data_IF_206919245880
#
_entry.id   IF_206919245880
#
_cell.length_a   1.000
_cell.length_b   1.000
_cell.length_c   1.000
_cell.angle_alpha   90.00
_cell.angle_beta   90.00
_cell.angle_gamma   90.00
#
_symmetry.space_group_name_H-M   'P 1'
#
loop_
_entity.id
_entity.type
_entity.pdbx_description
1 polymer ?
#
# COMPACT_ATOMS: atom_id res chain seq x y z
N UNK A 1 33.95 -8.71 5.03
CA UNK A 1 32.83 -9.61 5.05
C UNK A 1 31.65 -8.97 4.01
N UNK A 2 31.84 -9.32 3.22
CA UNK A 2 31.14 -7.96 2.46
C UNK A 2 29.08 -8.39 2.13
N UNK A 3 28.87 -7.37 3.05
CA UNK A 3 27.38 -7.58 3.10
C UNK A 3 26.35 -7.18 1.70
N UNK A 4 25.96 -8.74 1.26
CA UNK A 4 24.73 -8.55 0.17
C UNK A 4 24.35 -7.65 -0.22
N UNK A 5 24.32 -6.94 -1.30
CA UNK A 5 23.16 -5.53 -1.54
C UNK A 5 22.14 -6.18 -1.76
N UNK A 6 20.99 -5.58 -1.10
CA UNK A 6 19.27 -5.29 -1.39
C UNK A 6 18.61 -6.04 -1.07
N UNK A 7 18.44 -7.73 -0.99
CA UNK A 7 17.39 -7.84 -0.97
C UNK A 7 17.18 -9.01 0.17
N UNK A 8 15.56 -8.73 1.18
CA UNK A 8 15.77 -9.28 2.39
C UNK A 8 14.50 -10.85 2.21
N UNK A 9 14.98 -11.85 3.26
CA UNK A 9 14.03 -12.79 3.29
C UNK A 9 12.14 -12.11 3.68
N UNK A 10 11.77 -12.70 2.53
CA UNK A 10 10.03 -11.95 3.07
C UNK A 10 9.62 -12.90 3.57
N UNK A 11 8.49 -12.62 4.86
CA UNK A 11 7.38 -12.97 4.47
C UNK A 11 5.86 -12.32 4.26
N UNK A 12 5.11 -13.39 4.68
CA UNK A 12 3.77 -13.22 3.65
C UNK A 12 2.55 -13.00 5.07
N UNK A 13 1.80 -12.34 5.01
CA UNK A 13 0.60 -12.00 5.50
C UNK A 13 -0.96 -11.77 4.82
N UNK A 14 -2.09 -12.31 4.58
CA UNK A 14 -2.88 -12.41 4.29
C UNK A 14 -3.97 -12.32 4.62
N UNK A 15 -4.86 -11.36 4.46
CA UNK A 15 -6.23 -10.88 4.87
C UNK A 15 -7.60 -10.76 4.17
N UNK A 16 -8.47 -10.92 4.41
CA UNK A 16 -9.46 -10.21 3.34
C UNK A 16 -10.59 -9.17 3.92
N UNK A 17 -11.12 -8.13 3.43
CA UNK A 17 -12.24 -7.18 3.11
C UNK A 17 -12.99 -8.43 2.84
N UNK A 18 -14.33 -8.06 3.89
CA UNK A 18 -15.88 -8.92 3.40
C UNK A 18 -16.39 -8.33 2.16
N UNK A 19 -17.63 -8.68 1.43
CA UNK A 19 -18.37 -8.43 0.42
C UNK A 19 -19.42 -7.19 1.56
N UNK A 20 -19.60 -7.24 2.55
CA UNK A 20 -20.17 -6.06 3.00
C UNK A 20 -19.38 -4.75 2.63
N UNK A 21 -18.03 -4.98 3.46
CA UNK A 21 -17.18 -3.74 3.16
C UNK A 21 -16.97 -2.92 2.19
N UNK A 22 -16.37 -3.96 1.15
CA UNK A 22 -16.33 -3.75 -0.21
C UNK A 22 -17.24 -3.69 -0.88
N UNK A 23 -18.62 -4.08 -0.79
CA UNK A 23 -19.89 -3.05 -1.58
C UNK A 23 -20.24 -1.53 -0.77
N UNK A 24 -19.87 -1.43 0.41
CA UNK A 24 -19.89 -0.13 1.01
C UNK A 24 -18.97 0.57 0.59
N UNK A 25 -17.42 0.50 0.04
CA UNK A 25 -16.55 1.07 -0.01
C UNK A 25 -16.49 1.50 -1.70
N UNK A 26 -17.20 0.42 -2.39
CA UNK A 26 -17.68 0.59 -3.85
C UNK A 26 -18.88 1.97 -3.73
N UNK A 27 -19.94 1.38 -2.73
CA UNK A 27 -20.55 2.56 -2.96
C UNK A 27 -19.82 4.09 -2.61
N UNK A 28 -19.51 4.17 -1.68
CA UNK A 28 -18.20 5.09 -1.15
C UNK A 28 -17.68 5.95 -2.52
N UNK A 29 -17.18 4.89 -3.11
CA UNK A 29 -16.30 5.42 -4.45
C UNK A 29 -16.79 6.16 -5.01
N UNK A 30 -18.04 5.57 -5.41
CA UNK A 30 -18.85 6.44 -6.87
C UNK A 30 -19.42 7.78 -6.52
N UNK A 31 -19.40 8.00 -5.05
CA UNK A 31 -20.10 9.09 -4.28
C UNK A 31 -19.12 9.89 -4.57
N UNK A 32 -18.13 9.89 -4.11
CA UNK A 32 -17.00 10.96 -3.89
C UNK A 32 -15.94 10.82 -4.93
N UNK A 33 -16.75 10.40 -6.36
CA UNK A 33 -15.84 10.24 -7.35
C UNK A 33 -14.70 9.91 -7.67
N UNK A 34 -14.34 9.06 -7.32
CA UNK A 34 -13.28 8.56 -7.28
C UNK A 34 -13.11 6.64 -7.37
N UNK A 35 -12.18 6.54 -7.25
CA UNK A 35 -11.85 4.62 -7.79
C UNK A 35 -11.83 3.57 -6.01
N UNK A 36 -12.02 2.41 -6.07
CA UNK A 36 -11.61 1.47 -5.16
C UNK A 36 -9.74 1.66 -4.60
N UNK A 37 -9.19 2.01 -5.41
CA UNK A 37 -7.48 1.76 -4.88
C UNK A 37 -7.56 3.20 -4.22
N UNK A 38 -8.29 4.58 -4.73
CA UNK A 38 -8.00 5.67 -3.86
C UNK A 38 -8.80 5.18 -2.76
N UNK A 39 -9.52 4.67 -2.34
CA UNK A 39 -10.54 4.71 -1.23
C UNK A 39 -9.50 3.68 -0.19
N UNK A 40 -9.03 2.21 -0.58
CA UNK A 40 -7.76 1.79 0.08
C UNK A 40 -6.58 2.75 0.49
N UNK A 41 -5.92 3.31 -0.99
CA UNK A 41 -4.97 4.00 -0.68
C UNK A 41 -4.86 4.83 0.79
N UNK A 42 -5.90 6.00 0.24
CA UNK A 42 -6.55 6.81 1.90
C UNK A 42 -6.37 6.15 3.11
N UNK A 43 -7.16 4.48 3.36
CA UNK A 43 -6.53 3.49 4.57
C UNK A 43 -5.73 3.84 4.55
N UNK A 44 -4.98 3.38 4.04
CA UNK A 44 -3.51 3.10 4.17
C UNK A 44 -2.66 3.87 4.24
N UNK A 45 -2.60 5.37 3.88
CA UNK A 45 -1.87 6.28 4.10
C UNK A 45 -2.22 7.36 5.56
N UNK A 46 -3.59 6.66 6.04
CA UNK A 46 -4.09 7.40 7.19
C UNK A 46 -3.60 6.81 8.11
N UNK A 47 -3.76 5.23 7.79
CA UNK A 47 -2.97 4.20 8.89
C UNK A 47 -1.34 4.48 9.23
N UNK A 48 -0.54 4.38 7.98
CA UNK A 48 0.67 4.69 8.15
C UNK A 48 1.15 6.29 9.01
N UNK A 49 0.33 7.32 8.57
CA UNK A 49 0.58 8.37 9.12
C UNK A 49 0.35 8.06 10.87
N UNK A 50 -0.73 7.66 11.00
CA UNK A 50 -0.96 6.50 13.29
C UNK A 50 0.36 6.04 13.38
N UNK A 51 1.05 5.57 12.54
CA UNK A 51 1.96 4.56 13.08
C UNK A 51 3.49 5.60 12.96
N UNK A 52 3.59 6.58 12.37
CA UNK A 52 5.09 7.54 12.27
C UNK A 52 4.74 8.51 12.44
N UNK A 53 3.60 9.35 12.62
CA UNK A 53 3.44 11.13 13.13
C UNK A 53 3.74 11.96 11.22
N UNK A 54 4.05 10.81 10.35
CA UNK A 54 4.55 11.40 9.04
C UNK A 54 3.54 11.90 8.43
N UNK A 55 3.14 13.70 8.26
CA UNK A 55 2.01 13.75 7.41
C UNK A 55 2.31 14.20 6.01
N UNK A 56 3.78 14.11 5.64
CA UNK A 56 3.91 13.80 3.90
C UNK A 56 4.81 12.80 4.27
N UNK A 57 4.20 11.42 3.23
CA UNK A 57 4.41 10.14 2.78
C UNK A 57 4.84 9.99 1.26
N UNK A 58 5.57 9.33 1.36
CA UNK A 58 5.83 8.74 -0.27
C UNK A 58 5.29 7.20 -0.20
N UNK A 59 4.86 6.75 -1.40
CA UNK A 59 4.54 5.12 -1.71
C UNK A 59 4.85 5.13 -2.81
N UNK A 60 5.15 3.80 -3.42
CA UNK A 60 5.70 3.45 -4.44
C UNK A 60 3.63 2.56 -5.20
N UNK A 61 3.70 2.99 -6.35
CA UNK A 61 2.81 2.63 -7.05
C UNK A 61 3.15 2.03 -8.22
N UNK A 62 3.05 0.70 -9.20
CA UNK A 62 3.28 0.05 -10.41
C UNK A 62 2.57 0.30 -11.02
N UNK A 63 2.59 0.66 -12.46
CA UNK A 63 1.82 1.03 -13.63
C UNK A 63 1.95 0.23 -14.63
N UNK A 64 1.10 -0.10 -15.49
CA UNK A 64 1.47 -1.44 -16.49
C UNK A 64 2.21 -0.61 -18.01
N UNK A 65 2.76 1.13 -17.95
CA UNK A 65 3.33 1.50 -18.53
C UNK A 65 3.15 1.12 -20.39
N UNK A 66 1.78 0.47 -20.43
CA UNK A 66 0.85 0.01 -21.64
C UNK A 66 0.14 1.14 -22.30
N UNK A 67 0.60 2.45 -21.54
CA UNK A 67 -0.33 3.63 -22.44
C UNK A 67 -0.86 3.54 -24.20
N UNK A 68 0.11 3.58 -24.86
CA UNK A 68 0.14 3.26 -26.32
C UNK A 68 -0.93 1.79 -26.82
N UNK A 69 -1.69 2.13 -27.72
CA UNK A 69 -2.58 1.23 -27.99
C UNK A 69 -2.15 -0.51 -28.44
N UNK A 70 -0.91 0.03 -28.97
CA UNK A 70 -0.10 -1.11 -29.32
C UNK A 70 0.37 -2.12 -28.83
N UNK A 71 1.08 -1.49 -27.34
CA UNK A 71 1.52 -2.32 -26.33
C UNK A 71 0.96 -3.46 -26.00
N UNK A 72 -0.82 -3.07 -25.94
CA UNK A 72 -1.13 -4.09 -24.66
C UNK A 72 -1.13 -5.41 -24.96
N UNK A 73 -0.71 -6.23 -25.76
CA UNK A 73 -0.07 -7.61 -26.48
C UNK A 73 1.15 -7.97 -26.71
N UNK A 74 1.95 -6.88 -26.21
CA UNK A 74 3.51 -7.13 -25.98
C UNK A 74 4.27 -7.96 -25.29
N UNK A 75 4.86 -9.11 -25.34
CA UNK A 75 5.79 -9.45 -24.37
C UNK A 75 6.84 -8.88 -24.04
N UNK A 76 6.81 -8.16 -22.86
CA UNK A 76 8.25 -7.39 -22.42
C UNK A 76 7.87 -6.70 -21.02
N UNK A 77 8.99 -6.06 -20.83
CA UNK A 77 8.88 -5.15 -19.12
C UNK A 77 8.71 -4.12 -19.08
N UNK A 78 7.17 -3.60 -19.18
CA UNK A 78 7.04 -1.89 -19.13
C UNK A 78 6.45 -2.31 -18.28
N UNK A 79 6.50 -2.03 -16.94
CA UNK A 79 6.27 -1.90 -15.54
C UNK A 79 6.81 -0.83 -15.29
N UNK A 80 5.93 0.84 -14.98
CA UNK A 80 6.44 1.41 -14.35
C UNK A 80 6.21 1.99 -12.83
N UNK A 81 7.32 2.53 -11.99
CA UNK A 81 6.76 2.74 -11.00
C UNK A 81 6.56 3.93 -10.36
N UNK A 82 5.08 5.07 -10.25
CA UNK A 82 4.75 6.53 -9.39
C UNK A 82 5.23 6.43 -8.02
N UNK A 83 5.54 7.05 -7.46
CA UNK A 83 6.11 7.75 -6.02
C UNK A 83 5.20 8.48 -6.23
N UNK A 84 3.66 7.96 -5.37
CA UNK A 84 2.84 9.37 -4.60
C UNK A 84 3.24 9.43 -3.45
N UNK A 85 3.53 11.24 -3.47
CA UNK A 85 3.62 12.02 -2.31
C UNK A 85 2.15 12.08 -2.29
N UNK A 86 1.82 12.35 -0.74
CA UNK A 86 0.78 13.15 -0.33
C UNK A 86 0.72 13.80 1.27
N UNK A 87 0.84 15.03 1.24
CA UNK A 87 0.49 15.88 2.32
C UNK A 87 -0.77 16.08 2.50
N UNK A 88 -0.63 15.31 3.85
CA UNK A 88 -1.91 15.46 4.90
C UNK A 88 -1.66 16.38 5.82
N UNK A 89 -2.66 17.06 6.70
CA UNK A 89 -2.19 18.05 7.75
C UNK A 89 -2.94 17.08 8.96
N UNK A 90 -3.23 17.51 10.36
CA UNK A 90 -3.59 16.64 11.30
C UNK A 90 -5.20 17.17 11.66
N UNK A 91 -5.45 18.20 10.86
CA UNK A 91 -6.88 18.63 10.96
C UNK A 91 -7.78 17.91 9.74
N UNK A 92 -7.20 17.23 9.18
CA UNK A 92 -7.67 16.60 8.09
C UNK A 92 -8.77 15.42 8.25
N UNK A 93 -9.89 15.56 7.50
CA UNK A 93 -10.85 14.41 8.15
C UNK A 93 -10.77 13.50 7.11
N UNK A 94 -11.19 12.18 7.23
CA UNK A 94 -10.76 10.99 6.34
C UNK A 94 -11.23 11.48 4.63
N UNK A 95 -12.59 12.84 4.71
CA UNK A 95 -13.01 12.90 3.35
C UNK A 95 -11.93 14.14 2.40
N UNK A 96 -11.24 14.28 3.34
CA UNK A 96 -10.15 15.34 2.64
C UNK A 96 -8.80 14.87 2.82
N UNK A 97 -8.52 13.77 3.23
CA UNK A 97 -7.80 12.62 2.89
C UNK A 97 -8.02 11.70 1.27
N UNK A 98 -8.97 11.65 1.27
CA UNK A 98 -9.66 10.55 0.24
C UNK A 98 -9.59 11.84 -0.65
N UNK A 99 -9.42 13.40 -0.56
CA UNK A 99 -9.81 13.59 -1.65
C UNK A 99 -7.84 14.28 -2.47
N UNK A 100 -6.94 14.40 -1.21
CA UNK A 100 -5.84 15.14 -1.28
C UNK A 100 -4.84 13.33 -2.19
N UNK A 101 -5.23 12.14 -1.24
CA UNK A 101 -5.02 11.39 -2.30
C UNK A 101 -5.45 10.92 -3.49
N UNK A 102 -6.78 11.16 -4.06
CA UNK A 102 -7.44 11.35 -4.73
C UNK A 102 -6.25 12.25 -6.39
N UNK A 103 -6.21 13.32 -5.76
CA UNK A 103 -5.55 14.75 -6.47
C UNK A 103 -4.10 14.15 -6.78
N UNK A 104 -3.45 13.63 -5.85
CA UNK A 104 -1.89 13.34 -5.92
C UNK A 104 -1.98 11.88 -6.80
N UNK A 105 -2.40 10.95 -6.99
CA UNK A 105 -2.73 9.83 -7.85
C UNK A 105 -3.06 10.18 -9.10
N UNK A 106 -4.19 10.94 -9.62
CA UNK A 106 -4.09 11.85 -11.28
C UNK A 106 -3.35 12.56 -11.12
N UNK A 107 -2.85 13.57 -10.65
CA UNK A 107 -1.58 14.37 -11.00
C UNK A 107 -0.34 13.57 -11.05
N UNK A 108 -0.22 12.16 -10.38
CA UNK A 108 1.26 11.18 -11.11
C UNK A 108 0.94 10.80 -12.35
N UNK A 109 -0.41 10.15 -12.53
CA UNK A 109 -0.93 9.64 -13.80
C UNK A 109 -0.55 9.95 -15.08
N UNK A 110 -1.05 11.41 -14.60
CA UNK A 110 -0.50 12.29 -16.15
C UNK A 110 0.83 12.86 -16.30
N UNK A 111 1.57 12.00 -15.50
CA UNK A 111 2.66 11.77 -15.50
C UNK A 111 4.05 10.50 -15.90
N UNK A 112 3.01 10.05 -16.02
CA UNK A 112 3.49 8.31 -15.36
C UNK A 112 3.90 7.44 -16.35
N UNK A 113 4.54 8.39 -18.27
CA UNK A 113 5.54 7.78 -18.91
C UNK A 113 6.60 8.19 -18.76
N UNK A 114 7.00 8.81 -17.64
CA UNK A 114 8.25 9.15 -16.93
C UNK A 114 9.24 8.15 -16.42
N UNK A 115 10.03 7.51 -16.62
CA UNK A 115 10.63 6.49 -16.03
C UNK A 115 11.08 6.93 -14.41
N UNK A 116 11.26 5.99 -13.69
CA UNK A 116 11.29 5.79 -12.45
C UNK A 116 12.72 6.36 -11.91
N UNK A 117 13.82 5.84 -12.69
CA UNK A 117 15.16 6.05 -12.71
C UNK A 117 15.37 7.38 -12.85
N UNK A 118 14.63 8.03 -13.84
CA UNK A 118 15.28 9.44 -14.23
C UNK A 118 14.83 10.29 -13.35
N UNK A 119 13.45 9.90 -12.75
CA UNK A 119 12.71 10.80 -11.11
C UNK A 119 13.96 11.20 -10.06
N UNK A 120 14.62 9.95 -9.78
CA UNK A 120 15.68 9.31 -8.85
C UNK A 120 17.13 10.25 -9.16
N UNK A 121 17.13 9.99 -10.49
CA UNK A 121 18.49 10.75 -11.07
C UNK A 121 18.40 12.54 -10.80
N UNK A 122 17.37 12.90 -11.36
CA UNK A 122 16.85 14.09 -11.48
C UNK A 122 16.59 15.21 -10.41
N UNK A 123 16.78 14.52 -9.45
CA UNK A 123 15.90 14.68 -8.03
C UNK A 123 17.68 14.69 -6.94
N UNK A 124 18.57 14.22 -7.73
CA UNK A 124 19.97 14.04 -6.55
C UNK A 124 19.88 12.80 -6.00
N UNK A 125 19.27 12.30 -6.53
CA UNK A 125 19.21 10.95 -4.71
C UNK A 125 19.20 9.30 -5.79
N UNK A 126 20.10 9.30 -7.27
CA UNK A 126 20.66 8.17 -7.09
C UNK A 126 21.69 7.89 -6.01
N UNK A 127 20.96 6.85 -5.29
CA UNK A 127 21.55 6.65 -4.15
C UNK A 127 22.70 4.95 -4.48
N UNK A 128 22.34 4.21 -2.84
CA UNK A 128 23.30 3.17 -3.24
C UNK A 128 22.40 1.86 -4.01
N UNK A 129 22.77 0.80 -5.00
CA UNK A 129 22.17 0.25 -5.41
C UNK A 129 21.49 -0.90 -4.44
N UNK A 130 20.38 -1.42 -4.59
CA UNK A 130 19.79 -2.05 -4.11
C UNK A 130 18.44 -1.40 -2.84
N UNK A 131 18.52 0.00 -2.75
CA UNK A 131 17.43 0.57 -2.33
C UNK A 131 17.06 2.08 -2.33
N UNK A 132 15.67 1.44 -2.89
CA UNK A 132 14.59 2.88 -2.88
C UNK A 132 14.98 3.75 -2.43
N UNK A 133 14.86 4.99 -2.92
CA UNK A 133 15.78 6.10 -2.30
C UNK A 133 13.91 7.18 -2.08
N UNK A 134 13.39 7.05 -2.31
CA UNK A 134 12.12 7.75 -2.88
C UNK A 134 10.49 6.59 -1.68
N UNK A 135 11.08 5.79 -1.62
CA UNK A 135 9.66 5.51 -0.87
C UNK A 135 10.41 3.65 -0.55
N UNK A 136 9.60 3.16 0.49
CA UNK A 136 10.10 1.87 0.58
C UNK A 136 8.60 0.84 1.28
N UNK A 137 7.54 1.68 0.64
CA UNK A 137 6.38 0.80 0.67
C UNK A 137 5.57 0.55 -0.63
N UNK A 138 5.15 -0.59 -1.31
CA UNK A 138 4.95 -0.56 -2.86
C UNK A 138 3.56 -0.73 -2.07
N UNK A 139 2.66 -0.36 -3.01
CA UNK A 139 0.91 -0.82 -2.96
C UNK A 139 0.18 -1.12 -4.19
N UNK A 140 -0.15 -2.18 -5.04
CA UNK A 140 -0.99 -2.62 -5.42
C UNK A 140 -2.23 -2.82 -5.57
N UNK A 141 -3.32 -2.93 -6.42
CA UNK A 141 -4.39 -2.98 -6.67
C UNK A 141 -4.37 -3.87 -8.61
N UNK A 142 -4.81 -4.93 -7.97
CA UNK A 142 -5.18 -5.62 -9.48
C UNK A 142 -6.93 -6.32 -9.40
N UNK A 143 -7.72 -5.52 -10.53
CA UNK A 143 -9.09 -6.22 -10.21
C UNK A 143 -9.95 -6.62 -11.80
N UNK A 144 -8.22 -7.25 -12.36
CA UNK A 144 -8.28 -8.08 -13.34
C UNK A 144 -7.33 -9.18 -13.66
N UNK A 145 -7.83 -10.04 -12.50
CA UNK A 145 -7.30 -11.14 -12.12
C UNK A 145 -7.75 -12.43 -12.65
N UNK A 146 -7.49 -12.33 -14.46
CA UNK A 146 -7.63 -13.31 -15.32
C UNK A 146 -7.12 -14.86 -14.91
N UNK A 147 -7.60 -15.99 -13.96
CA UNK A 147 -6.91 -16.25 -13.08
C UNK A 147 -7.19 -17.73 -14.41
N UNK A 148 -6.01 -18.28 -15.23
CA UNK A 148 -6.15 -19.25 -15.49
C UNK A 148 -5.78 -20.56 -14.97
N UNK A 149 -6.99 -21.45 -14.19
CA UNK A 149 -7.23 -22.47 -13.45
C UNK A 149 -7.11 -24.09 -13.96
N UNK A 150 -7.82 -23.51 -14.89
CA UNK A 150 -7.82 -24.73 -15.85
C UNK A 150 -7.92 -24.65 -17.44
N UNK A 151 -7.00 -25.58 -18.04
CA UNK A 151 -7.32 -26.12 -19.41
C UNK A 151 -8.68 -27.24 -19.33
N UNK A 152 -9.16 -27.56 -20.56
CA UNK A 152 -9.88 -28.75 -20.62
C UNK A 152 -9.01 -29.88 -20.31
N UNK A 153 -9.46 -30.71 -19.50
CA UNK A 153 -8.76 -32.05 -18.94
C UNK A 153 -7.10 -31.49 -17.98
N UNK A 154 -7.24 -30.55 -17.56
CA UNK A 154 -5.66 -30.07 -16.75
C UNK A 154 -5.93 -29.08 -15.66
N UNK A 155 -5.89 -29.33 -14.10
CA UNK A 155 -6.10 -28.62 -13.50
C UNK A 155 -4.64 -27.76 -13.39
N UNK A 156 -4.77 -26.55 -13.41
CA UNK A 156 -3.51 -25.36 -13.11
C UNK A 156 -3.49 -25.13 -11.76
N UNK A 157 -1.91 -25.42 -10.89
CA UNK A 157 -1.91 -24.72 -9.55
C UNK A 157 -0.57 -23.56 -9.76
N UNK A 158 -0.69 -22.48 -9.29
CA UNK A 158 0.87 -21.97 -9.12
C UNK A 158 0.98 -22.49 -7.49
N UNK A 159 2.47 -22.82 -7.75
CA UNK A 159 3.13 -23.16 -6.91
C UNK A 159 4.74 -22.06 -6.98
N UNK A 160 4.61 -21.42 -5.56
CA UNK A 160 5.54 -20.73 -5.25
C UNK A 160 7.01 -22.10 -5.02
N UNK A 161 7.95 -21.22 -6.21
CA UNK A 161 9.57 -22.13 -6.11
C UNK A 161 9.99 -21.21 -5.60
N UNK A 162 11.46 -21.65 -4.47
CA UNK A 162 12.19 -21.03 -3.96
C UNK A 162 11.75 -19.87 -2.60
N UNK A 163 13.29 -19.09 -1.65
CA UNK A 163 12.92 -17.98 -1.21
C UNK A 163 12.09 -16.86 -1.68
N UNK A 164 11.15 -16.27 -1.36
CA UNK A 164 11.23 -15.02 -1.69
C UNK A 164 11.88 -14.16 -0.97
N UNK A 165 12.30 -12.79 -1.87
CA UNK A 165 13.29 -11.85 -1.37
C UNK A 165 12.20 -10.72 -1.86
N UNK A 166 12.38 -9.71 -1.07
CA UNK A 166 11.91 -7.90 -0.90
C UNK A 166 13.04 -7.12 -0.74
N UNK A 167 12.72 -6.16 -1.95
CA UNK A 167 13.77 -4.84 -1.50
C UNK A 167 12.80 -3.71 -0.61
N UNK A 168 11.88 -3.68 -0.32
CA UNK A 168 10.55 -3.41 0.49
C UNK A 168 10.25 -3.55 1.90
N UNK A 169 10.22 -2.86 2.43
CA UNK A 169 9.95 -2.79 4.17
C UNK A 169 8.60 -3.54 3.95
N UNK A 170 7.65 -2.95 3.41
CA UNK A 170 6.19 -3.84 3.04
C UNK A 170 5.61 -3.17 1.40
N UNK A 171 5.65 -4.67 0.53
CA UNK A 171 4.96 -4.46 -0.31
C UNK A 171 3.52 -5.04 0.03
N UNK A 172 2.35 -4.31 -0.59
CA UNK A 172 0.97 -4.32 -0.37
C UNK A 172 0.23 -4.67 -1.62
N UNK A 173 -0.27 -5.72 -1.79
CA UNK A 173 -1.39 -6.24 -2.61
C UNK A 173 -2.61 -6.27 -2.32
N UNK A 174 -3.38 -5.20 -3.16
CA UNK A 174 -5.01 -5.78 -2.88
C UNK A 174 -5.47 -6.22 -4.31
N UNK A 175 -5.71 -7.35 -3.90
CA UNK A 175 -6.77 -8.26 -5.34
C UNK A 175 -7.82 -8.33 -5.39
N UNK A 176 -8.59 -7.97 -6.14
CA UNK A 176 -10.05 -8.45 -6.25
C UNK A 176 -10.57 -9.64 -6.41
N UNK A 177 -11.38 -10.49 -5.68
CA UNK A 177 -11.49 -12.40 -5.82
C UNK A 177 -13.20 -11.78 -5.41
N UNK A 178 -13.97 -12.26 -6.71
CA UNK A 178 -15.64 -11.85 -6.79
C UNK A 178 -15.72 -10.64 -6.44
N UNK A 179 -16.51 -10.48 -5.24
CA UNK A 179 -17.02 -10.13 -4.37
C UNK A 179 -16.22 -9.40 -3.14
N UNK A 180 -15.22 -9.98 -2.81
CA UNK A 180 -14.26 -9.34 -1.93
C UNK A 180 -12.80 -8.64 -2.12
N UNK A 181 -11.95 -8.66 -1.31
CA UNK A 181 -10.64 -8.10 -1.64
C UNK A 181 -9.94 -8.74 -0.78
N UNK A 182 -8.91 -9.47 -1.58
CA UNK A 182 -7.82 -10.05 -0.75
C UNK A 182 -6.61 -9.22 -1.02
N UNK A 183 -6.24 -8.68 0.42
CA UNK A 183 -5.47 -7.99 1.04
C UNK A 183 -3.42 -8.68 1.88
N UNK A 184 -3.17 -8.90 0.76
CA UNK A 184 -1.55 -9.50 0.82
C UNK A 184 -0.31 -8.59 1.41
N UNK A 185 0.41 -8.53 2.64
CA UNK A 185 1.30 -8.09 2.88
C UNK A 185 2.65 -9.00 2.74
N UNK A 186 3.29 -8.47 1.57
CA UNK A 186 4.93 -9.43 1.24
C UNK A 186 5.69 -8.03 2.32
N UNK A 187 6.18 -8.68 3.65
CA UNK A 187 7.32 -7.68 4.25
C UNK A 187 8.47 -8.47 4.44
N UNK A 188 9.55 -7.96 4.67
CA UNK A 188 10.93 -8.03 5.09
C UNK A 188 11.37 -8.10 6.49
N UNK A 189 11.20 -9.44 6.50
CA UNK A 189 11.24 -10.54 7.89
C UNK A 189 12.26 -9.90 9.18
N UNK A 190 12.97 -9.16 8.28
CA UNK A 190 14.14 -8.83 9.35
C UNK A 190 13.93 -7.62 9.92
N UNK A 191 12.90 -6.69 9.12
CA UNK A 191 11.99 -5.20 9.88
C UNK A 191 10.62 -6.11 10.83
N UNK A 192 10.18 -6.83 9.81
CA UNK A 192 8.78 -6.76 10.90
C UNK A 192 8.54 -8.61 11.50
N UNK A 193 7.63 -8.33 12.83
CA UNK A 193 7.52 -9.98 13.04
C UNK A 193 6.20 -9.96 12.96
N UNK A 194 5.34 -11.41 12.43
CA UNK A 194 3.90 -11.67 12.23
C UNK A 194 2.97 -11.13 12.93
N UNK A 195 2.89 -11.01 14.59
CA UNK A 195 2.13 -9.94 14.96
C UNK A 195 1.82 -8.71 14.71
N UNK A 196 3.15 -8.00 14.36
CA UNK A 196 2.97 -6.63 13.87
C UNK A 196 1.99 -6.66 12.51
N UNK A 197 2.38 -7.48 11.66
CA UNK A 197 1.33 -7.50 10.56
C UNK A 197 0.15 -7.83 10.46
N UNK A 198 -0.21 -8.71 11.78
CA UNK A 198 -1.71 -8.75 12.44
C UNK A 198 -2.12 -7.65 12.84
N UNK A 199 -1.50 -7.00 13.63
CA UNK A 199 -1.84 -5.57 14.02
C UNK A 199 -2.32 -4.46 13.40
N UNK A 200 -1.50 -4.49 12.24
CA UNK A 200 -1.43 -3.37 10.96
C UNK A 200 -2.88 -3.53 10.67
N UNK A 201 -3.29 -4.92 10.25
CA UNK A 201 -4.44 -5.71 9.17
C UNK A 201 -5.79 -5.63 10.10
N UNK A 202 -5.80 -5.75 11.26
CA UNK A 202 -6.68 -4.90 12.44
C UNK A 202 -6.97 -3.79 12.48
N UNK A 203 -5.90 -3.01 12.18
CA UNK A 203 -6.10 -1.46 12.30
C UNK A 203 -6.45 -0.80 10.88
N UNK A 204 -6.13 -1.37 9.59
CA UNK A 204 -6.27 -1.26 8.73
C UNK A 204 -7.95 -0.89 8.14
N UNK A 205 -8.72 -2.64 9.23
CA UNK A 205 -9.83 -2.61 8.67
C UNK A 205 -11.04 -1.85 8.98
N UNK A 206 -10.02 -1.41 10.63
CA UNK A 206 -10.77 -0.21 11.56
C UNK A 206 -10.77 1.10 10.81
N UNK A 207 -9.77 1.80 9.88
CA UNK A 207 -9.61 2.57 9.43
C UNK A 207 -10.62 2.92 8.01
N UNK A 208 -10.85 1.24 7.40
CA UNK A 208 -12.13 1.04 6.50
C UNK A 208 -13.51 1.64 6.40
N UNK A 209 -13.51 0.99 8.45
CA UNK A 209 -14.45 0.79 8.71
C UNK A 209 -15.51 2.27 8.88
N UNK A 210 -14.11 3.24 9.26
CA UNK A 210 -14.24 4.40 9.83
C UNK A 210 -14.74 5.19 8.77
N UNK A 211 -13.98 4.57 7.38
CA UNK A 211 -14.46 5.67 5.93
C UNK A 211 -15.71 5.39 5.47
N UNK A 212 -16.03 3.90 5.97
CA UNK A 212 -17.72 3.71 5.78
C UNK A 212 -18.49 4.37 6.30
N UNK A 213 -18.58 4.74 7.17
CA UNK A 213 -19.17 5.03 8.70
C UNK A 213 -19.16 6.70 8.47
N UNK A 214 -18.39 6.81 8.78
CA UNK A 214 -17.94 8.26 8.81
C UNK A 214 -17.10 9.03 8.59
N UNK A 215 -17.21 9.37 7.07
CA UNK A 215 -15.28 10.60 6.96
C UNK A 215 -15.63 11.84 7.14
N UNK A 216 -15.98 12.17 8.01
CA UNK A 216 -15.57 13.59 8.60
C UNK A 216 -15.16 13.49 9.96
N UNK A 217 -14.88 12.04 10.30
CA UNK A 217 -13.87 11.89 11.54
C UNK A 217 -12.67 12.91 10.83
N UNK A 218 -11.89 13.17 11.62
CA UNK A 218 -10.86 14.27 11.78
C UNK A 218 -9.33 12.58 12.17
N UNK A 219 -8.27 12.99 11.81
CA UNK A 219 -7.06 12.20 12.11
C UNK A 219 -6.55 12.09 13.52
N UNK A 220 -6.61 13.49 14.40
CA UNK A 220 -6.74 13.26 15.44
C UNK A 220 -7.95 12.35 16.02
N UNK A 221 -8.83 12.20 15.67
CA UNK A 221 -10.47 11.63 16.24
C UNK A 221 -10.60 10.50 16.17
N UNK A 222 -9.40 9.82 15.05
CA UNK A 222 -9.80 8.45 14.75
C UNK A 222 -9.13 7.26 15.58
N UNK A 223 -10.21 6.72 16.05
CA UNK A 223 -9.49 5.64 17.26
C UNK A 223 -9.11 4.45 16.44
N UNK A 224 -7.80 4.31 16.58
CA UNK A 224 -7.33 2.95 16.04
C UNK A 224 -7.12 1.74 17.16
N UNK A 225 -6.77 2.02 18.21
CA UNK A 225 -6.71 1.14 19.52
C UNK A 225 -7.70 0.97 20.10
N UNK A 226 -8.01 -0.14 20.31
CA UNK A 226 -8.87 -1.06 21.73
C UNK A 226 -8.42 -0.18 22.64
N UNK A 227 -9.55 0.67 23.75
CA UNK A 227 -9.30 1.19 24.91
C UNK A 227 -8.17 0.45 26.13
N UNK A 228 -7.93 -0.54 26.23
CA UNK A 228 -7.21 -1.56 26.71
C UNK A 228 -6.00 -1.31 27.57
N UNK A 229 -5.34 -0.21 26.25
CA UNK A 229 -3.59 0.29 26.99
C UNK A 229 -3.15 1.32 27.28
N UNK A 230 -4.32 2.78 27.69
CA UNK A 230 -3.76 3.92 27.98
C UNK A 230 -2.99 4.21 29.42
N UNK A 231 -2.81 3.16 29.93
CA UNK A 231 -1.84 3.28 31.45
C UNK A 231 -0.36 3.06 31.56
N UNK A 232 0.36 3.13 30.59
CA UNK A 232 2.01 2.65 30.55
C UNK A 232 2.28 4.00 28.98
N UNK A 233 1.87 5.50 29.39
CA UNK A 233 2.16 5.84 28.56
C UNK A 233 2.93 7.09 29.64
N UNK A 234 3.66 7.00 30.40
CA UNK A 234 4.84 8.12 31.35
C UNK A 234 5.97 7.34 31.35
N UNK A 235 6.74 7.75 30.70
CA UNK A 235 8.73 7.75 30.61
C UNK A 235 8.95 6.73 29.17
N UNK A 236 8.82 7.42 28.55
CA UNK A 236 10.11 8.23 27.76
C UNK A 236 10.63 6.61 26.99
N UNK A 237 9.63 5.57 26.79
CA UNK A 237 10.08 4.58 25.70
C UNK A 237 9.86 4.21 24.09
N UNK A 238 10.12 5.04 22.89
CA UNK A 238 8.87 5.22 22.00
C UNK A 238 9.31 3.44 21.41
N UNK A 239 8.53 3.18 21.01
CA UNK A 239 7.68 1.93 20.14
C UNK A 239 8.97 1.01 19.30
N UNK A 240 9.01 -0.38 19.25
CA UNK A 240 10.23 -0.57 18.38
C UNK A 240 9.50 -0.51 16.93
N UNK A 241 8.31 0.07 16.56
CA UNK A 241 7.39 0.01 15.46
C UNK A 241 7.16 1.12 15.12
N UNK A 242 8.12 2.29 15.26
CA UNK A 242 8.21 3.62 15.08
C UNK A 242 9.53 3.99 14.17
N UNK A 243 10.45 2.87 14.24
CA UNK A 243 11.89 3.11 14.00
C UNK A 243 11.62 2.51 12.44
N UNK A 244 10.18 1.30 12.02
CA UNK A 244 10.26 0.40 10.79
C UNK A 244 9.73 1.11 9.37
N UNK A 245 8.98 2.38 9.59
CA UNK A 245 8.49 3.22 8.64
C UNK A 245 9.12 4.88 8.64
N UNK A 246 10.12 4.89 9.58
CA UNK A 246 10.96 6.20 8.83
C UNK A 246 11.74 6.21 7.55
N UNK A 247 11.04 7.37 7.04
CA UNK A 247 12.01 7.68 5.78
C UNK A 247 12.48 9.08 6.45
#
# INVERSE_FOLDING_TARGET
MQKDVGNYKAGNYTFHLGVEQVRLLSKKSRRSNTSMFVMLLAAMKTLLYRYTGQLNSAVGIPVSGREFGNLNHQIGFYVNVLPIVTNLDEEDNLSAIINKVKNSVYAALEHQVYPFDYIVKDLGLAGKAGVNPLFNIMITYDDDVEKINSLPDVQIESRQIGEQLTEFALDIKFTKEDENISCSFNYNAGLFKPETLTRIAKHFRKVVKSIIDDDKISLIDLEIESQSKRENKEKGSFSEDEILFNF
#
